data_IF_972760517416
#
_entry.id   IF_972760517416
#
_cell.length_a   1.000
_cell.length_b   1.000
_cell.length_c   1.000
_cell.angle_alpha   90.00
_cell.angle_beta   90.00
_cell.angle_gamma   90.00
#
_symmetry.space_group_name_H-M   'P 1'
#
loop_
_entity.id
_entity.type
_entity.pdbx_description
1 polymer ?
#
# COMPACT_ATOMS: atom_id res chain seq x y z
N UNK A 1 -19.41 -0.04 -14.61
CA UNK A 1 -19.11 0.89 -14.55
C UNK A 1 -19.90 1.70 -13.11
N UNK A 2 -20.79 1.09 -12.31
CA UNK A 2 -21.42 1.99 -10.70
C UNK A 2 -20.30 2.15 -9.91
N UNK A 3 -18.79 1.23 -10.44
CA UNK A 3 -17.98 1.54 -8.83
C UNK A 3 -17.10 2.32 -8.63
N UNK A 4 -17.26 3.02 -10.14
CA UNK A 4 -16.03 4.17 -10.41
C UNK A 4 -16.30 5.96 -10.02
N UNK A 5 -17.34 5.84 -9.70
CA UNK A 5 -17.79 7.14 -9.54
C UNK A 5 -18.00 7.59 -7.85
N UNK A 6 -17.04 6.60 -6.91
CA UNK A 6 -17.65 6.64 -5.94
C UNK A 6 -15.86 6.86 -5.11
N UNK A 7 -14.78 7.10 -5.79
CA UNK A 7 -13.38 6.98 -5.14
C UNK A 7 -12.76 8.49 -5.12
N UNK A 8 -13.54 9.38 -6.14
CA UNK A 8 -12.66 10.78 -6.50
C UNK A 8 -13.12 11.71 -5.25
N UNK A 9 -14.37 11.51 -4.33
CA UNK A 9 -14.49 12.86 -4.02
C UNK A 9 -15.73 12.09 -2.56
N UNK A 10 -15.20 10.94 -2.15
CA UNK A 10 -16.32 9.96 -0.51
C UNK A 10 -15.97 10.99 0.86
N UNK A 11 -17.41 10.99 0.92
CA UNK A 11 -17.56 11.03 2.11
C UNK A 11 -17.26 10.07 3.26
N UNK A 12 -16.87 10.30 4.74
CA UNK A 12 -16.47 9.31 5.12
C UNK A 12 -17.46 7.78 5.27
N UNK A 13 -18.86 8.12 5.28
CA UNK A 13 -19.90 7.58 5.21
C UNK A 13 -19.44 6.31 3.67
N UNK A 14 -19.27 7.14 2.59
CA UNK A 14 -19.24 6.07 1.73
C UNK A 14 -17.80 5.01 1.97
N UNK A 15 -16.87 5.52 2.44
CA UNK A 15 -15.70 4.50 2.67
C UNK A 15 -15.89 3.39 3.57
N UNK A 16 -17.08 3.94 4.52
CA UNK A 16 -17.67 2.68 5.62
C UNK A 16 -18.66 2.17 4.80
N UNK A 17 -19.27 2.39 3.92
CA UNK A 17 -19.94 1.25 3.32
C UNK A 17 -19.81 0.21 2.24
N UNK A 18 -18.19 0.86 1.73
CA UNK A 18 -17.86 0.20 0.81
C UNK A 18 -16.83 -1.11 1.82
N UNK A 19 -16.41 -0.29 2.81
CA UNK A 19 -15.84 -1.75 3.94
C UNK A 19 -16.73 -2.73 3.92
N UNK A 20 -18.16 -2.60 4.65
CA UNK A 20 -19.10 -3.39 4.52
C UNK A 20 -19.17 -4.63 3.92
N UNK A 21 -19.33 -4.01 2.26
CA UNK A 21 -19.33 -4.64 1.42
C UNK A 21 -17.86 -5.69 1.01
N UNK A 22 -17.38 -6.04 2.09
CA UNK A 22 -15.85 -6.61 1.84
C UNK A 22 -15.67 -6.52 0.39
N UNK A 23 -15.13 -5.08 0.23
CA UNK A 23 -14.54 -4.88 -1.42
C UNK A 23 -13.14 -5.73 -2.12
N UNK A 24 -12.38 -5.86 -0.94
CA UNK A 24 -11.15 -6.48 -1.03
C UNK A 24 -11.38 -7.65 -2.48
N UNK A 25 -11.72 -9.16 -2.09
CA UNK A 25 -11.91 -10.20 -3.10
C UNK A 25 -11.96 -10.10 -4.36
N UNK A 26 -13.31 -9.00 -4.49
CA UNK A 26 -13.65 -8.51 -5.49
C UNK A 26 -12.07 -7.59 -6.12
N UNK A 27 -11.94 -6.70 -5.16
CA UNK A 27 -11.18 -5.74 -6.26
C UNK A 27 -9.49 -6.24 -6.11
N UNK A 28 -9.35 -7.77 -5.44
CA UNK A 28 -7.69 -8.32 -5.79
C UNK A 28 -7.85 -9.24 -7.02
N UNK A 29 -9.28 -9.64 -7.35
CA UNK A 29 -9.71 -10.47 -8.84
C UNK A 29 -9.53 -9.51 -9.85
N UNK A 30 -10.12 -8.13 -9.29
CA UNK A 30 -9.74 -7.24 -10.39
C UNK A 30 -8.19 -6.97 -11.48
N UNK A 31 -7.49 -7.23 -10.36
CA UNK A 31 -5.81 -7.21 -10.79
C UNK A 31 -5.17 -8.12 -11.61
N UNK A 32 -5.70 -8.88 -11.55
CA UNK A 32 -5.66 -9.51 -13.48
C UNK A 32 -6.24 -9.29 -14.75
N UNK A 33 -7.23 -7.97 -14.45
CA UNK A 33 -7.55 -8.05 -15.87
C UNK A 33 -6.70 -7.34 -17.14
N UNK A 34 -7.25 -7.78 -18.07
CA UNK A 34 -6.15 -7.75 -19.52
C UNK A 34 -6.17 -6.21 -19.83
N UNK A 35 -7.18 -5.38 -19.19
CA UNK A 35 -6.80 -3.95 -19.60
C UNK A 35 -5.94 -3.30 -18.48
N UNK A 36 -5.08 -2.65 -18.71
CA UNK A 36 -4.09 -1.67 -17.96
C UNK A 36 -5.03 -0.58 -16.92
N UNK A 37 -5.98 -0.05 -17.83
CA UNK A 37 -6.40 1.20 -17.21
C UNK A 37 -7.82 0.73 -15.88
N UNK A 38 -8.11 -0.34 -16.20
CA UNK A 38 -8.83 -0.88 -15.16
C UNK A 38 -8.12 -1.04 -13.77
N UNK A 39 -6.75 -2.52 -14.29
CA UNK A 39 -6.05 -2.65 -13.11
C UNK A 39 -5.29 -1.18 -12.51
N UNK A 40 -4.88 -0.11 -12.94
CA UNK A 40 -4.08 0.90 -12.71
C UNK A 40 -5.89 1.84 -11.50
N UNK A 41 -7.15 1.69 -12.06
CA UNK A 41 -8.24 2.14 -11.18
C UNK A 41 -8.31 1.43 -10.10
N UNK A 42 -8.34 -0.07 -10.03
CA UNK A 42 -7.96 -1.10 -9.26
C UNK A 42 -7.14 -0.85 -8.21
N UNK A 43 -6.12 -0.53 -8.64
CA UNK A 43 -5.25 -0.30 -7.58
C UNK A 43 -5.18 0.89 -6.92
N UNK A 44 -5.37 2.18 -7.54
CA UNK A 44 -5.80 3.47 -6.71
C UNK A 44 -6.83 3.05 -5.64
N UNK A 45 -7.97 2.76 -6.04
CA UNK A 45 -8.94 2.28 -5.15
C UNK A 45 -8.98 1.48 -4.20
N UNK A 46 -7.81 0.30 -4.20
CA UNK A 46 -7.24 -0.58 -3.04
C UNK A 46 -6.29 0.21 -2.42
N UNK A 47 -5.33 1.14 -2.80
CA UNK A 47 -4.96 2.29 -2.21
C UNK A 47 -5.60 2.96 -1.26
N UNK A 48 -6.81 4.02 -1.68
CA UNK A 48 -7.30 4.85 -1.14
C UNK A 48 -7.55 4.06 0.19
N UNK A 49 -8.42 3.02 -0.05
CA UNK A 49 -9.00 2.57 1.28
C UNK A 49 -8.36 2.07 2.00
N UNK A 50 -6.85 1.33 1.92
CA UNK A 50 -5.83 1.43 2.90
C UNK A 50 -5.28 2.45 3.57
N UNK A 51 -5.43 3.81 2.74
CA UNK A 51 -4.51 4.79 3.31
C UNK A 51 -5.73 5.55 4.32
N UNK A 52 -6.99 5.76 3.97
CA UNK A 52 -7.94 5.59 5.02
C UNK A 52 -7.90 4.78 6.37
N UNK A 53 -7.29 3.42 6.49
CA UNK A 53 -7.17 2.73 7.73
C UNK A 53 -6.15 2.71 8.10
N UNK A 54 -5.39 3.34 7.68
CA UNK A 54 -4.19 3.97 8.21
C UNK A 54 -3.73 5.03 9.01
N UNK A 55 -4.53 6.13 8.63
CA UNK A 55 -5.11 7.21 9.53
C UNK A 55 -5.62 6.99 10.80
N UNK A 56 -6.92 5.93 10.80
CA UNK A 56 -7.88 5.60 11.40
C UNK A 56 -7.15 4.52 12.97
N UNK A 57 -5.66 4.15 12.39
CA UNK A 57 -5.21 3.14 13.51
C UNK A 57 -3.95 3.92 14.21
N UNK A 58 -4.17 3.80 15.66
CA UNK A 58 -3.28 4.22 16.37
C UNK A 58 -1.52 3.95 15.97
N UNK A 59 -0.33 4.53 16.35
CA UNK A 59 0.79 4.31 16.83
C UNK A 59 1.44 2.87 16.98
N UNK A 60 2.20 2.29 16.33
CA UNK A 60 2.09 0.57 16.84
C UNK A 60 1.36 -0.31 16.77
N UNK A 61 0.38 -0.02 16.40
CA UNK A 61 -1.02 -0.63 15.77
C UNK A 61 -1.20 -1.91 14.91
N UNK A 62 -1.42 -2.59 14.38
CA UNK A 62 -1.52 -3.62 13.07
C UNK A 62 -2.79 -2.90 12.15
N UNK A 63 -2.10 -2.81 10.82
CA UNK A 63 -3.18 -2.30 10.09
C UNK A 63 -4.82 -2.78 10.12
N UNK A 64 -5.84 -2.31 10.37
CA UNK A 64 -6.86 -2.75 10.37
C UNK A 64 -7.73 -3.67 9.26
N UNK A 65 -7.37 -3.25 8.15
CA UNK A 65 -7.67 -3.85 6.78
C UNK A 65 -6.54 -5.43 6.68
N UNK A 66 -5.55 -5.52 7.29
CA UNK A 66 -4.77 -6.42 7.13
C UNK A 66 -4.99 -7.89 6.63
N UNK A 67 -5.75 -8.11 7.88
CA UNK A 67 -6.44 -9.51 7.91
C UNK A 67 -7.34 -9.66 6.53
N UNK A 68 -8.21 -8.68 6.05
CA UNK A 68 -9.24 -8.71 4.95
C UNK A 68 -8.49 -8.84 3.58
N UNK A 69 -7.06 -8.70 3.31
CA UNK A 69 -6.43 -8.44 2.32
C UNK A 69 -5.69 -9.48 2.31
N UNK A 70 -5.03 -10.21 3.22
CA UNK A 70 -4.47 -11.34 3.65
C UNK A 70 -5.11 -12.54 3.32
N UNK A 71 -6.51 -12.54 3.83
CA UNK A 71 -7.26 -13.80 3.69
C UNK A 71 -8.00 -14.01 2.18
N UNK A 72 -7.89 -13.11 1.40
CA UNK A 72 -8.04 -13.07 -0.26
C UNK A 72 -7.00 -13.45 -1.30
N UNK A 73 -5.86 -13.59 -0.84
CA UNK A 73 -4.48 -13.60 -1.30
C UNK A 73 -3.32 -12.12 -1.92
N UNK A 74 -4.48 -11.32 -0.89
CA UNK A 74 -4.21 -9.71 -1.85
C UNK A 74 -3.03 -9.01 -1.62
N UNK A 75 -2.39 -9.93 -0.59
CA UNK A 75 -0.72 -9.22 -0.56
C UNK A 75 0.35 -9.82 -2.04
N UNK A 76 -0.22 -11.32 -1.88
CA UNK A 76 0.44 -11.53 -3.25
C UNK A 76 0.42 -10.95 -4.57
N UNK A 77 -0.74 -11.27 -4.79
CA UNK A 77 -1.67 -10.34 -5.95
C UNK A 77 -0.52 -8.73 -6.26
N UNK A 78 -0.72 -8.17 -5.20
CA UNK A 78 -0.24 -6.45 -5.11
C UNK A 78 1.17 -6.96 -5.33
N UNK A 79 1.83 -7.54 -4.28
CA UNK A 79 3.37 -7.76 -4.57
C UNK A 79 3.81 -8.40 -6.03
N UNK A 80 2.90 -9.08 -6.46
CA UNK A 80 2.97 -9.31 -8.02
C UNK A 80 2.85 -8.17 -9.14
N UNK A 81 1.70 -7.57 -8.92
CA UNK A 81 1.75 -6.27 -9.44
C UNK A 81 2.80 -5.14 -9.36
N UNK A 82 3.31 -5.03 -8.39
CA UNK A 82 4.45 -4.48 -8.26
C UNK A 82 5.74 -5.08 -8.74
N UNK A 83 5.93 -5.83 -9.20
CA UNK A 83 7.13 -6.86 -9.80
C UNK A 83 6.71 -6.62 -11.08
N UNK A 84 5.26 -6.47 -11.71
CA UNK A 84 5.24 -6.63 -13.51
C UNK A 84 5.30 -5.25 -13.78
N UNK A 85 4.95 -3.91 -13.14
CA UNK A 85 5.26 -2.55 -13.45
C UNK A 85 4.85 -2.46 -14.47
N UNK A 86 3.36 -2.44 -14.28
CA UNK A 86 2.89 -2.19 -15.77
C UNK A 86 2.48 -0.89 -15.95
N UNK A 87 2.70 0.21 -14.96
CA UNK A 87 2.65 1.55 -15.34
C UNK A 87 3.23 1.99 -14.02
N UNK A 88 3.87 3.09 -14.05
CA UNK A 88 4.66 3.93 -12.83
C UNK A 88 3.33 3.78 -11.53
N UNK A 89 1.98 4.26 -11.92
CA UNK A 89 1.16 4.41 -11.29
C UNK A 89 0.78 2.81 -10.58
N UNK A 90 0.66 1.95 -10.91
CA UNK A 90 0.33 0.90 -10.37
C UNK A 90 1.54 0.32 -9.76
N UNK A 91 2.49 0.26 -10.05
CA UNK A 91 3.69 -0.14 -9.03
C UNK A 91 3.59 0.97 -8.06
N UNK A 92 3.23 2.06 -8.16
CA UNK A 92 3.30 3.31 -6.42
C UNK A 92 2.21 3.17 -5.89
N UNK A 93 1.22 2.50 -6.63
CA UNK A 93 0.19 2.04 -5.82
C UNK A 93 0.07 0.78 -5.20
N UNK A 94 0.81 -0.52 -5.83
CA UNK A 94 0.79 -1.34 -5.32
C UNK A 94 2.13 -1.51 -4.31
N UNK A 95 3.49 -0.97 -4.02
CA UNK A 95 4.17 -0.61 -3.05
C UNK A 95 3.44 0.04 -1.74
N UNK A 96 2.99 0.97 -2.19
CA UNK A 96 1.65 2.26 -1.04
C UNK A 96 1.08 1.39 -0.35
N UNK A 97 0.59 0.43 -1.37
CA UNK A 97 -0.60 -0.66 -0.53
C UNK A 97 0.02 -1.58 0.67
N UNK A 98 0.87 -2.10 0.25
CA UNK A 98 2.10 -3.02 0.95
C UNK A 98 2.37 -2.44 1.97
N UNK A 99 3.07 -1.48 2.27
CA UNK A 99 3.89 -0.65 2.88
C UNK A 99 2.46 -0.06 4.02
N UNK A 100 1.54 0.34 3.80
CA UNK A 100 0.62 0.71 4.58
C UNK A 100 -0.22 -0.64 5.58
N UNK A 101 -0.61 -2.02 4.55
CA UNK A 101 -0.45 -3.05 5.66
C UNK A 101 0.48 -3.50 6.13
N UNK A 102 1.11 -3.36 6.03
CA UNK A 102 2.58 -4.18 6.80
C UNK A 102 2.97 -2.66 8.14
N UNK A 103 2.30 -2.05 7.97
CA UNK A 103 2.41 -1.10 9.30
C UNK A 103 2.33 -2.19 10.68
N UNK A 104 2.98 -1.40 11.38
CA UNK A 104 3.53 -2.13 12.70
C UNK A 104 3.74 -3.67 12.56
N UNK A 105 3.59 -4.36 11.54
CA UNK A 105 3.93 -5.68 11.14
C UNK A 105 5.61 -6.18 10.50
N UNK A 106 5.76 -7.32 10.60
CA UNK A 106 6.60 -7.60 9.91
C UNK A 106 6.44 -8.22 8.58
N UNK A 107 6.84 -7.66 7.67
CA UNK A 107 7.50 -8.27 6.29
C UNK A 107 8.34 -9.62 6.00
N UNK A 108 7.73 -10.75 6.52
CA UNK A 108 8.33 -11.79 6.50
C UNK A 108 8.83 -12.74 5.17
N UNK A 109 8.24 -12.13 4.15
CA UNK A 109 9.06 -12.43 2.90
C UNK A 109 10.07 -11.37 3.01
N UNK A 110 11.10 -12.47 2.41
CA UNK A 110 12.40 -11.30 2.56
C UNK A 110 12.60 -10.35 1.45
N UNK A 111 12.40 -10.59 0.43
CA UNK A 111 12.56 -10.07 -1.36
C UNK A 111 11.55 -9.24 -0.70
N UNK A 112 10.26 -9.09 -0.36
CA UNK A 112 9.31 -8.69 -0.47
C UNK A 112 9.78 -7.27 0.35
N UNK A 113 10.09 -7.74 1.30
CA UNK A 113 10.59 -6.87 2.51
C UNK A 113 12.17 -5.51 2.26
N UNK A 114 12.89 -6.19 1.15
CA UNK A 114 13.78 -5.92 0.31
C UNK A 114 13.47 -4.59 -1.07
N UNK A 115 12.52 -5.24 -1.47
CA UNK A 115 12.33 -4.70 -2.69
C UNK A 115 11.08 -3.66 -2.47
N UNK A 116 10.09 -3.73 -1.63
CA UNK A 116 9.56 -2.18 -0.91
C UNK A 116 10.11 -1.41 -0.50
N UNK A 117 10.93 -1.49 0.90
CA UNK A 117 11.61 -0.82 1.54
C UNK A 117 13.12 -0.37 0.66
N UNK A 118 13.29 -0.65 -0.83
CA UNK A 118 14.29 -0.08 -1.53
C UNK A 118 13.85 0.84 -2.42
N UNK A 119 12.36 0.44 -2.82
CA UNK A 119 11.56 1.31 -3.54
C UNK A 119 11.52 2.53 -3.15
N UNK A 120 10.95 3.06 -1.84
CA UNK A 120 10.41 3.73 -1.02
C UNK A 120 11.75 4.67 -0.53
N UNK A 121 12.90 4.00 -0.47
CA UNK A 121 14.47 4.91 -0.29
C UNK A 121 14.86 5.37 -1.49
N UNK A 122 14.59 4.80 -2.69
CA UNK A 122 15.05 5.22 -3.67
C UNK A 122 14.04 6.96 -3.95
N UNK A 123 12.92 6.63 -3.39
CA UNK A 123 11.74 7.63 -4.09
C UNK A 123 12.39 9.05 -3.25
N UNK A 124 12.73 9.00 -2.31
CA UNK A 124 13.26 10.18 -1.58
C UNK A 124 14.28 11.23 -2.01
N UNK A 125 14.83 10.44 -3.04
CA UNK A 125 15.95 11.28 -4.22
C UNK A 125 15.28 11.55 -5.05
N UNK A 126 13.61 11.95 -5.32
CA UNK A 126 13.03 12.84 -6.51
C UNK A 126 13.02 14.23 -6.41
N UNK A 127 12.44 14.74 -7.57
CA UNK A 127 13.04 16.16 -7.33
C UNK A 127 11.07 16.84 -6.57
N UNK A 128 10.76 15.58 -6.74
CA UNK A 128 8.74 16.12 -6.34
C UNK A 128 9.22 15.69 -4.66
N UNK A 129 8.46 16.91 -4.06
CA UNK A 129 8.32 17.04 -2.56
C UNK A 129 7.10 15.76 -1.98
N UNK A 130 6.10 15.98 -2.81
CA UNK A 130 5.40 15.00 -2.43
C UNK A 130 5.44 13.35 -2.52
N UNK A 131 6.49 12.77 -3.04
CA UNK A 131 6.84 11.77 -3.29
C UNK A 131 8.22 11.73 -2.49
N UNK A 132 9.11 12.14 -1.76
CA UNK A 132 9.63 12.25 -0.52
C UNK A 132 8.80 12.16 0.44
N UNK A 133 7.54 12.78 0.88
CA UNK A 133 6.77 12.82 2.36
C UNK A 133 6.13 12.06 2.06
N UNK A 134 5.56 11.04 0.97
CA UNK A 134 4.79 10.01 0.89
C UNK A 134 5.78 8.38 1.56
N UNK A 135 6.94 8.65 0.68
CA UNK A 135 7.91 7.85 1.11
C UNK A 135 8.35 7.20 2.27
N UNK A 136 8.95 8.93 3.63
CA UNK A 136 8.75 8.93 4.76
C UNK A 136 8.24 8.36 5.28
N UNK A 137 6.66 9.03 5.00
CA UNK A 137 5.51 8.31 5.78
C UNK A 137 5.60 6.83 5.69
N UNK A 138 5.86 6.16 4.41
CA UNK A 138 5.41 4.69 4.50
C UNK A 138 6.85 4.06 4.86
N UNK A 139 8.11 4.58 4.88
CA UNK A 139 9.15 3.45 5.50
C UNK A 139 8.82 4.18 7.51
N UNK A 140 8.34 5.25 7.68
CA UNK A 140 8.05 5.33 8.93
C UNK A 140 6.79 4.29 9.53
N UNK A 141 5.96 3.73 8.61
CA UNK A 141 4.53 2.77 8.84
C UNK A 141 5.52 1.51 9.76
N UNK A 142 5.99 1.09 8.38
CA UNK A 142 6.60 -0.15 8.02
C UNK A 142 8.33 -0.11 9.42
N UNK A 143 8.86 1.12 9.55
CA UNK A 143 9.26 0.89 11.00
C UNK A 143 8.95 0.87 12.44
N UNK A 144 7.65 0.61 12.05
CA UNK A 144 6.90 0.45 13.51
C UNK A 144 7.18 -0.96 13.98
N UNK A 145 7.56 -1.88 13.18
CA UNK A 145 8.27 -3.33 13.21
C UNK A 145 9.87 -3.24 13.26
N UNK A 146 10.04 -3.73 14.13
CA UNK A 146 11.35 -3.84 14.75
C UNK A 146 12.22 -4.63 12.81
N UNK A 147 11.95 -5.58 12.71
CA UNK A 147 12.51 -6.18 11.33
C UNK A 147 12.46 -5.30 10.71
N UNK A 148 11.79 -5.16 10.05
CA UNK A 148 11.55 -4.20 9.05
C UNK A 148 12.18 -2.76 9.64
N UNK A 149 11.94 -2.35 10.73
CA UNK A 149 13.09 -0.92 10.68
C UNK A 149 14.82 -1.70 10.68
N UNK A 150 15.34 -2.53 10.98
CA UNK A 150 16.48 -2.73 11.20
C UNK A 150 17.02 -3.14 9.56
N UNK A 151 15.97 -3.37 8.62
CA UNK A 151 16.08 -3.74 7.28
C UNK A 151 16.39 -1.99 6.75
N UNK A 152 15.47 -1.02 7.09
CA UNK A 152 15.68 -0.03 6.90
C UNK A 152 16.57 0.90 7.08
N UNK A 153 17.19 0.67 8.17
CA UNK A 153 18.26 1.51 8.78
C UNK A 153 19.71 1.17 8.57
N UNK A 154 19.68 0.01 7.92
CA UNK A 154 20.68 -0.50 6.27
C UNK A 154 21.36 0.47 5.82
N UNK A 155 22.99 0.30 6.01
CA UNK A 155 24.06 0.92 5.60
C UNK A 155 23.83 2.44 6.06
N UNK A 156 23.87 2.65 7.54
CA UNK A 156 23.56 3.77 8.21
C UNK A 156 22.45 4.62 7.48
N UNK A 157 21.25 4.30 6.72
CA UNK A 157 20.12 4.98 6.67
C UNK A 157 19.39 5.51 7.83
N UNK A 158 18.93 7.06 8.07
CA UNK A 158 17.63 7.59 8.60
C UNK A 158 16.69 8.00 8.21
N UNK A 159 15.87 7.33 8.41
CA UNK A 159 14.09 8.37 8.38
C UNK A 159 14.49 9.52 8.85
N UNK A 160 14.81 10.79 7.92
CA UNK A 160 14.76 11.85 8.67
C UNK A 160 13.24 12.58 8.80
N UNK A 161 12.97 13.33 9.95
CA UNK A 161 11.74 14.13 10.08
C UNK A 161 11.60 15.19 8.71
#
# INVERSE_FOLDING_TARGET
>A
MAFFVFTYNTSKEIDLLIAEKKPYPSLIRLLDHQSISVVSRTANAIRNILIGGSYSSSVNQPHPHFQAVSSCGGIDKLYSLFKKNLSPGTKNNSAKSIGNLFKAKEITNIEMRKDIIAYFKAALSSSEQQIKDNSKWILGLLAENSVNRSEIEKDGFKITE
#
